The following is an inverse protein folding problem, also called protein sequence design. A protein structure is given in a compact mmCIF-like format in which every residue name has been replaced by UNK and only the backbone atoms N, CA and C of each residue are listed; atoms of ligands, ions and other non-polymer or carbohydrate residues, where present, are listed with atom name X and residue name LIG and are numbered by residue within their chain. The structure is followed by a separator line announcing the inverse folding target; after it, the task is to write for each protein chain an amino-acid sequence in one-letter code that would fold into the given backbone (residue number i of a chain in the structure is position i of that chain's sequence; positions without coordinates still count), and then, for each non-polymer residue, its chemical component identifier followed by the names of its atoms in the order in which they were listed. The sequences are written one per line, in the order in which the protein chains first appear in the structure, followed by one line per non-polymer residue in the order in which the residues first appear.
data_IF_833462343904
#
_entry.id   IF_833462343904
#
_cell.length_a   1.000
_cell.length_b   1.000
_cell.length_c   1.000
_cell.angle_alpha   90.00
_cell.angle_beta   90.00
_cell.angle_gamma   90.00
#
_symmetry.space_group_name_H-M   'P 1'
#
loop_
_entity.id
_entity.type
_entity.pdbx_description
1 polymer ?
#
# COMPACT_ATOMS: atom_id res chain seq x y z
N UNK A 1 54.99 24.12 41.12
CA UNK A 1 55.56 25.05 40.56
C UNK A 1 54.12 26.14 40.67
N UNK A 2 53.92 27.12 41.27
CA UNK A 2 54.26 28.44 41.26
C UNK A 2 53.54 29.53 40.09
N UNK A 3 53.14 30.51 40.60
CA UNK A 3 52.89 31.11 41.02
C UNK A 3 51.53 32.28 40.16
N UNK A 4 50.82 33.03 41.05
CA UNK A 4 50.53 34.21 41.44
C UNK A 4 50.99 35.41 40.72
N UNK A 5 50.57 36.15 40.50
CA UNK A 5 49.90 37.22 41.16
C UNK A 5 48.86 38.53 40.80
N UNK A 6 47.74 38.76 41.35
CA UNK A 6 47.37 40.40 42.02
C UNK A 6 47.80 41.32 41.17
N UNK A 7 46.64 42.07 40.93
CA UNK A 7 46.07 42.84 41.89
C UNK A 7 45.60 44.56 40.80
N UNK A 8 44.46 45.26 41.49
CA UNK A 8 44.21 46.02 41.79
C UNK A 8 42.72 47.00 41.49
N UNK A 9 42.01 46.84 42.16
CA UNK A 9 41.19 47.68 42.41
C UNK A 9 41.73 49.46 42.51
N UNK A 10 41.27 50.42 42.02
CA UNK A 10 40.01 50.87 42.38
C UNK A 10 39.19 52.04 41.50
N UNK A 11 37.80 52.46 41.80
CA UNK A 11 37.06 53.81 41.94
C UNK A 11 36.13 53.38 40.32
N UNK A 12 35.00 53.27 40.85
CA UNK A 12 33.70 54.37 42.00
C UNK A 12 33.51 55.39 40.70
N UNK A 13 32.20 55.24 40.33
CA UNK A 13 31.91 56.85 39.85
C UNK A 13 31.30 57.23 38.54
N UNK A 14 30.23 57.45 38.54
CA UNK A 14 28.90 58.22 37.69
C UNK A 14 28.39 56.93 36.24
N UNK A 15 27.44 56.22 36.96
CA UNK A 15 26.43 55.61 35.98
C UNK A 15 25.25 55.88 36.80
N UNK A 16 24.52 56.98 37.63
CA UNK A 16 23.09 56.88 37.62
C UNK A 16 21.98 57.71 37.21
N UNK A 17 22.83 57.90 35.84
CA UNK A 17 21.71 58.85 35.17
C UNK A 17 21.63 58.28 33.87
N UNK A 18 21.53 56.92 33.57
CA UNK A 18 21.58 56.26 32.07
C UNK A 18 20.35 55.19 32.45
N UNK A 19 20.18 55.23 33.48
CA UNK A 19 18.99 53.84 33.51
C UNK A 19 17.56 54.47 34.17
N UNK A 20 17.26 55.91 33.74
CA UNK A 20 16.12 56.26 34.11
C UNK A 20 15.13 56.16 32.34
N UNK A 21 15.73 56.28 31.64
CA UNK A 21 15.08 56.82 30.16
C UNK A 21 14.73 55.55 29.23
N UNK A 22 15.64 54.64 29.46
CA UNK A 22 15.06 53.19 28.94
C UNK A 22 13.90 51.87 29.23
N UNK A 23 13.35 52.59 30.90
CA UNK A 23 12.28 52.01 31.31
C UNK A 23 11.20 52.72 30.75
N UNK A 24 11.04 53.70 29.99
CA UNK A 24 9.87 54.86 29.78
C UNK A 24 9.55 54.01 28.56
N UNK A 25 9.81 53.28 27.40
CA UNK A 25 9.28 52.62 26.30
C UNK A 25 8.57 51.44 26.25
N UNK A 26 8.54 50.65 27.16
CA UNK A 26 7.99 49.20 27.06
C UNK A 26 6.98 49.38 27.58
N UNK A 27 6.09 49.59 27.85
CA UNK A 27 4.63 49.54 28.66
C UNK A 27 3.35 50.95 28.22
N UNK A 28 3.26 50.87 26.73
CA UNK A 28 2.53 51.48 26.42
C UNK A 28 1.92 50.50 25.42
N UNK A 29 1.53 49.21 26.15
CA UNK A 29 0.36 48.14 25.37
C UNK A 29 -1.08 48.85 25.74
N UNK A 30 -2.12 49.21 24.64
CA UNK A 30 -3.33 50.02 25.06
C UNK A 30 -3.93 48.95 25.52
N UNK A 31 -4.46 49.21 27.07
CA UNK A 31 -5.17 49.05 27.63
C UNK A 31 -6.42 48.64 26.76
N UNK A 32 -6.52 47.73 26.23
CA UNK A 32 -7.88 47.82 25.08
C UNK A 32 -9.36 48.17 26.26
N UNK A 33 -10.06 48.79 25.96
CA UNK A 33 -11.30 48.56 26.69
C UNK A 33 -11.87 47.08 27.08
N UNK A 34 -12.90 47.07 27.99
CA UNK A 34 -13.78 45.41 27.43
C UNK A 34 -14.12 45.61 26.15
N UNK A 35 -15.12 46.08 25.97
CA UNK A 35 -16.07 47.05 24.57
C UNK A 35 -15.16 46.42 23.42
N UNK A 36 -13.76 47.04 22.97
CA UNK A 36 -13.21 46.58 21.71
C UNK A 36 -12.75 44.84 22.16
N UNK A 37 -12.84 44.42 23.07
CA UNK A 37 -12.12 43.12 23.09
C UNK A 37 -13.07 42.26 22.87
N UNK A 38 -14.74 42.51 23.40
CA UNK A 38 -15.41 41.61 22.65
C UNK A 38 -15.90 41.92 21.45
N UNK A 39 -15.86 43.12 20.60
CA UNK A 39 -15.64 43.30 19.34
C UNK A 39 -14.68 42.22 18.42
N UNK A 40 -13.42 42.68 19.19
CA UNK A 40 -12.65 41.31 18.49
C UNK A 40 -12.38 40.08 18.60
N UNK A 41 -13.40 39.76 19.45
CA UNK A 41 -13.51 38.23 19.80
C UNK A 41 -14.64 37.63 18.84
N UNK A 42 -15.52 38.82 18.39
CA UNK A 42 -16.58 38.62 17.80
C UNK A 42 -16.33 38.48 16.70
N UNK A 43 -15.27 39.28 16.09
CA UNK A 43 -14.88 39.15 14.84
C UNK A 43 -14.11 38.04 14.36
N UNK A 44 -13.22 37.46 15.39
CA UNK A 44 -12.66 35.99 15.47
C UNK A 44 -13.52 34.97 15.57
N UNK A 45 -14.85 35.29 16.22
CA UNK A 45 -16.01 34.08 16.29
C UNK A 45 -16.44 33.82 14.55
N UNK A 46 -16.67 35.02 14.23
CA UNK A 46 -17.22 34.77 12.47
C UNK A 46 -15.96 34.66 11.88
N UNK A 47 -15.12 34.69 11.60
CA UNK A 47 -14.06 34.58 10.82
C UNK A 47 -13.84 33.13 11.27
N UNK A 48 -13.70 32.37 12.12
CA UNK A 48 -13.71 30.99 12.02
C UNK A 48 -14.97 30.24 12.38
N UNK A 49 -15.74 30.65 11.91
CA UNK A 49 -17.31 30.26 11.90
C UNK A 49 -17.44 29.60 10.45
N UNK A 50 -16.92 30.95 9.72
CA UNK A 50 -16.89 30.91 7.97
C UNK A 50 -15.71 29.71 7.61
N UNK A 51 -14.28 30.28 8.00
CA UNK A 51 -13.64 29.26 7.38
C UNK A 51 -13.48 27.58 7.97
N UNK A 52 -14.69 27.38 9.24
CA UNK A 52 -15.04 26.14 9.60
C UNK A 52 -16.52 26.16 8.64
N UNK A 53 -17.37 26.27 8.36
CA UNK A 53 -18.29 25.95 7.10
C UNK A 53 -17.82 25.80 5.71
N UNK A 54 -16.44 26.88 5.29
CA UNK A 54 -15.78 26.54 3.89
C UNK A 54 -15.05 24.94 4.26
N UNK A 55 -14.06 24.73 5.41
CA UNK A 55 -13.52 23.64 5.15
C UNK A 55 -14.36 22.31 5.64
N UNK A 56 -15.07 22.26 6.17
CA UNK A 56 -16.53 21.62 6.05
C UNK A 56 -17.48 21.17 4.65
N UNK A 57 -17.49 22.18 3.91
CA UNK A 57 -18.03 22.07 2.72
C UNK A 57 -16.98 21.17 1.57
N UNK A 58 -15.16 21.46 1.96
CA UNK A 58 -14.59 21.15 0.96
C UNK A 58 -14.30 19.69 1.51
N UNK A 59 -14.07 19.54 2.70
CA UNK A 59 -14.54 17.61 3.05
C UNK A 59 -15.12 17.32 2.92
N UNK A 60 -16.73 17.58 2.73
CA UNK A 60 -18.13 17.37 1.77
C UNK A 60 -17.66 16.43 0.62
N UNK A 61 -17.18 17.40 -0.11
CA UNK A 61 -16.56 17.71 -1.68
C UNK A 61 -15.53 16.67 -1.98
N UNK A 62 -14.78 16.87 -0.98
CA UNK A 62 -13.68 15.81 -1.27
C UNK A 62 -14.00 14.01 -1.00
N UNK A 63 -14.79 14.10 -0.22
CA UNK A 63 -15.59 12.60 0.29
C UNK A 63 -16.00 12.40 -0.85
N UNK A 64 -17.11 12.82 -1.48
CA UNK A 64 -17.98 12.72 -2.67
C UNK A 64 -16.82 12.45 -3.31
N UNK A 65 -16.20 13.13 -4.04
CA UNK A 65 -15.04 12.84 -5.05
C UNK A 65 -14.35 11.45 -5.14
N UNK A 66 -14.02 11.15 -3.31
CA UNK A 66 -13.08 9.76 -3.35
C UNK A 66 -14.05 8.82 -3.46
N UNK A 67 -15.31 9.07 -2.67
CA UNK A 67 -16.81 7.51 -3.06
C UNK A 67 -16.42 7.67 -4.86
N UNK A 68 -16.56 8.51 -5.46
CA UNK A 68 -17.31 8.03 -6.63
C UNK A 68 -15.55 7.47 -7.79
N UNK A 69 -14.91 8.20 -7.28
CA UNK A 69 -13.35 7.57 -7.80
C UNK A 69 -13.03 6.08 -7.30
N UNK A 70 -13.41 5.67 -6.12
CA UNK A 70 -13.35 4.56 -5.45
C UNK A 70 -14.28 3.60 -6.17
N UNK A 71 -15.78 4.25 -6.63
CA UNK A 71 -16.76 3.29 -7.46
C UNK A 71 -16.04 2.93 -8.83
N UNK A 72 -15.69 4.03 -9.85
CA UNK A 72 -14.94 4.21 -11.06
C UNK A 72 -13.33 2.78 -10.62
N UNK A 73 -12.51 3.05 -9.62
CA UNK A 73 -11.45 1.85 -9.47
C UNK A 73 -12.22 0.35 -9.33
N UNK A 74 -13.92 -0.03 -8.44
CA UNK A 74 -13.74 -0.86 -8.63
C UNK A 74 -14.23 -1.03 -10.23
N UNK A 75 -15.40 -0.45 -10.81
CA UNK A 75 -16.01 -0.70 -11.78
C UNK A 75 -15.17 -1.20 -13.26
N UNK A 76 -13.70 -0.95 -12.72
CA UNK A 76 -12.53 -0.79 -13.97
C UNK A 76 -11.44 -1.96 -13.39
N UNK A 77 -11.98 -2.15 -12.08
CA UNK A 77 -10.20 -3.20 -11.72
C UNK A 77 -10.41 -4.13 -12.75
N UNK A 78 -10.97 -4.74 -13.45
CA UNK A 78 -10.60 -5.82 -14.45
C UNK A 78 -10.33 -5.98 -15.55
N UNK A 79 -9.90 -4.13 -15.82
CA UNK A 79 -10.34 -3.77 -17.41
C UNK A 79 -8.80 -4.39 -18.28
N UNK A 80 -7.73 -4.38 -17.55
CA UNK A 80 -6.05 -4.61 -17.47
C UNK A 80 -5.91 -6.00 -17.81
N UNK A 81 -6.88 -6.73 -16.68
CA UNK A 81 -6.39 -8.13 -16.83
C UNK A 81 -7.62 -8.75 -17.74
N UNK A 82 -8.89 -8.18 -18.34
CA UNK A 82 -9.54 -8.77 -19.41
C UNK A 82 -8.73 -8.49 -20.66
N UNK A 83 -8.03 -7.43 -20.81
CA UNK A 83 -7.49 -6.79 -22.07
C UNK A 83 -6.12 -8.17 -22.18
N UNK A 84 -5.72 -8.47 -21.53
CA UNK A 84 -4.30 -9.83 -21.89
C UNK A 84 -5.01 -11.27 -21.92
N UNK A 85 -6.87 -11.12 -21.54
CA UNK A 85 -7.07 -12.42 -21.87
C UNK A 85 -8.52 -12.24 -23.21
N UNK A 86 -8.15 -11.59 -24.19
CA UNK A 86 -8.62 -11.54 -24.99
C UNK A 86 -7.83 -11.82 -26.39
N UNK A 87 -6.33 -11.71 -26.99
CA UNK A 87 -5.74 -12.78 -27.44
C UNK A 87 -5.93 -13.99 -27.03
N UNK A 88 -5.80 -14.41 -26.01
CA UNK A 88 -5.91 -16.27 -25.71
C UNK A 88 -7.42 -16.55 -26.49
N UNK A 89 -8.36 -15.90 -25.85
CA UNK A 89 -9.58 -16.07 -26.77
C UNK A 89 -9.83 -16.43 -27.88
N UNK A 90 -9.45 -15.22 -28.78
CA UNK A 90 -8.49 -15.28 -30.01
C UNK A 90 -8.16 -16.13 -30.33
N UNK A 91 -6.91 -16.91 -29.78
CA UNK A 91 -6.31 -18.20 -30.26
C UNK A 91 -7.14 -19.17 -29.95
N UNK A 92 -7.86 -19.54 -29.05
CA UNK A 92 -8.95 -20.81 -28.75
C UNK A 92 -10.20 -20.57 -29.87
N UNK A 93 -10.45 -19.32 -30.43
CA UNK A 93 -11.33 -19.38 -31.67
C UNK A 93 -10.99 -19.81 -32.87
N UNK A 94 -9.47 -19.67 -33.26
CA UNK A 94 -8.46 -19.86 -34.20
C UNK A 94 -7.98 -21.39 -34.10
N UNK A 95 -8.11 -22.19 -33.55
CA UNK A 95 -7.80 -23.37 -32.48
C UNK A 95 -9.23 -24.22 -33.35
N UNK A 96 -10.37 -23.44 -33.14
CA UNK A 96 -11.66 -24.23 -32.94
C UNK A 96 -12.10 -24.08 -34.72
N UNK A 97 -11.66 -23.37 -35.25
CA UNK A 97 -11.97 -22.95 -36.71
C UNK A 97 -11.21 -23.68 -37.59
N UNK A 98 -9.76 -24.46 -37.41
CA UNK A 98 -9.02 -24.69 -37.47
C UNK A 98 -9.74 -26.23 -38.35
N UNK A 99 -9.48 -26.13 -39.63
CA UNK A 99 -10.04 -27.66 -40.65
C UNK A 99 -8.30 -28.53 -40.57
N UNK A 100 -8.72 -29.76 -40.53
CA UNK A 100 -8.27 -30.61 -40.77
C UNK A 100 -6.45 -30.56 -40.25
N UNK A 101 -6.01 -30.36 -38.70
CA UNK A 101 -5.11 -30.22 -38.03
C UNK A 101 -4.32 -31.40 -37.87
N UNK A 102 -3.52 -31.55 -37.98
CA UNK A 102 -2.02 -33.03 -37.62
C UNK A 102 -2.39 -32.58 -35.77
N UNK A 103 -2.08 -33.82 -35.07
CA UNK A 103 -2.42 -33.14 -34.36
C UNK A 103 -1.26 -33.25 -33.04
N UNK A 104 0.01 -32.97 -33.87
CA UNK A 104 1.21 -32.63 -33.14
C UNK A 104 1.37 -30.61 -33.69
N UNK A 105 0.62 -30.30 -34.91
CA UNK A 105 0.29 -29.01 -34.94
C UNK A 105 -0.93 -28.16 -33.47
N UNK A 106 -1.81 -29.18 -33.62
CA UNK A 106 -2.75 -29.15 -32.41
C UNK A 106 -2.65 -28.67 -31.00
N UNK A 107 -1.41 -29.67 -30.74
CA UNK A 107 -0.72 -29.79 -29.71
C UNK A 107 0.42 -28.48 -29.49
N UNK A 108 0.98 -28.37 -30.11
CA UNK A 108 1.63 -26.82 -29.91
C UNK A 108 1.17 -25.35 -30.22
N UNK A 109 -0.41 -25.31 -30.74
CA UNK A 109 -0.91 -24.63 -30.86
C UNK A 109 -1.40 -23.96 -29.26
N UNK A 110 -1.70 -25.82 -28.85
CA UNK A 110 -2.50 -25.19 -27.20
C UNK A 110 -1.24 -25.03 -26.42
N UNK A 111 -0.28 -25.52 -26.71
CA UNK A 111 0.72 -24.85 -25.84
C UNK A 111 1.26 -23.54 -25.40
N UNK A 112 1.03 -23.29 -26.76
CA UNK A 112 1.00 -21.87 -27.52
C UNK A 112 -0.16 -20.99 -26.80
N UNK A 113 -1.21 -21.28 -27.14
CA UNK A 113 -2.12 -20.56 -25.99
C UNK A 113 -2.40 -20.92 -24.61
N UNK A 114 -1.68 -21.69 -24.20
CA UNK A 114 -1.10 -21.86 -22.45
C UNK A 114 -0.71 -20.71 -21.60
N UNK A 115 0.97 -20.70 -22.60
CA UNK A 115 1.66 -19.27 -22.33
C UNK A 115 1.01 -18.19 -22.77
N UNK A 116 0.48 -18.24 -23.19
CA UNK A 116 -0.46 -16.68 -23.49
C UNK A 116 -1.18 -15.87 -22.55
N UNK A 117 -2.22 -17.42 -21.62
CA UNK A 117 -2.61 -17.30 -20.67
C UNK A 117 -2.12 -17.10 -19.41
N UNK A 118 -0.72 -18.00 -19.37
CA UNK A 118 -0.11 -17.57 -17.98
C UNK A 118 0.58 -16.38 -17.97
N UNK A 119 0.92 -15.83 -18.94
CA UNK A 119 1.83 -14.15 -19.38
C UNK A 119 0.35 -13.17 -18.95
N UNK A 120 -0.85 -13.97 -19.59
CA UNK A 120 -1.95 -12.85 -18.99
C UNK A 120 -1.96 -12.65 -17.32
N UNK A 121 -1.58 -14.09 -16.84
CA UNK A 121 -2.04 -14.13 -15.05
C UNK A 121 -0.92 -13.36 -14.48
N UNK A 122 0.48 -13.46 -15.01
CA UNK A 122 1.79 -12.93 -14.24
C UNK A 122 1.63 -11.29 -14.49
N UNK A 123 0.74 -10.34 -15.56
CA UNK A 123 0.63 -9.21 -15.50
C UNK A 123 -0.82 -9.02 -14.78
N UNK A 124 -1.96 -10.00 -14.53
CA UNK A 124 -2.75 -9.73 -13.92
C UNK A 124 -2.20 -9.96 -12.38
N UNK A 125 -0.55 -9.96 -12.61
CA UNK A 125 0.32 -10.31 -10.64
C UNK A 125 -0.89 -11.93 -10.06
N UNK A 126 -1.36 -12.61 -10.75
CA UNK A 126 -1.26 -14.20 -10.47
C UNK A 126 -0.46 -14.96 -10.77
N UNK A 127 -0.11 -15.43 -9.93
CA UNK A 127 1.16 -16.78 -9.45
C UNK A 127 0.59 -18.07 -9.47
N UNK A 128 1.07 -18.81 -10.21
CA UNK A 128 0.81 -19.95 -10.17
C UNK A 128 1.83 -21.05 -9.07
N UNK A 129 0.95 -21.81 -8.46
CA UNK A 129 1.31 -22.50 -7.47
C UNK A 129 1.46 -23.66 -7.53
N UNK A 130 2.74 -24.48 -7.98
CA UNK A 130 3.03 -26.30 -8.35
C UNK A 130 3.85 -26.40 -7.68
N UNK A 131 3.64 -27.21 -6.50
CA UNK A 131 5.22 -27.07 -5.91
C UNK A 131 5.70 -28.35 -6.63
N UNK A 132 7.08 -28.67 -6.63
CA UNK A 132 8.10 -30.05 -7.39
C UNK A 132 7.72 -31.68 -6.57
N UNK A 133 7.41 -32.53 -7.42
CA UNK A 133 7.72 -33.88 -6.51
C UNK A 133 8.64 -33.62 -5.87
N UNK A 134 8.79 -34.07 -4.42
CA UNK A 134 9.78 -34.17 -3.59
C UNK A 134 9.63 -32.88 -2.63
N UNK A 135 9.07 -31.49 -2.59
CA UNK A 135 9.29 -30.19 -1.99
C UNK A 135 8.44 -30.39 -1.26
N UNK A 136 8.94 -29.89 0.17
CA UNK A 136 8.05 -30.12 1.34
C UNK A 136 6.22 -29.27 1.02
N UNK A 137 5.75 -29.88 1.63
CA UNK A 137 4.22 -29.82 1.99
C UNK A 137 4.19 -28.19 2.77
N UNK A 138 3.49 -27.14 2.76
CA UNK A 138 3.76 -26.01 2.96
C UNK A 138 2.01 -25.61 3.51
N UNK A 139 1.25 -25.77 4.18
CA UNK A 139 -0.24 -25.25 4.57
C UNK A 139 -0.76 -24.58 4.27
N UNK A 140 0.53 -23.37 3.90
CA UNK A 140 -0.25 -22.06 3.60
C UNK A 140 -0.65 -22.02 2.16
N UNK A 141 -0.01 -22.82 1.48
CA UNK A 141 0.27 -22.79 -0.39
C UNK A 141 -0.26 -24.09 -0.79
N UNK A 142 -0.27 -25.00 0.02
CA UNK A 142 -0.77 -26.72 -0.23
C UNK A 142 -1.67 -27.07 0.47
N UNK A 143 -2.87 -28.08 0.21
CA UNK A 143 -3.92 -28.24 0.66
C UNK A 143 -3.82 -30.08 0.58
N UNK A 144 -3.15 -30.88 1.31
CA UNK A 144 -3.15 -32.09 1.22
C UNK A 144 -4.55 -33.23 1.48
N UNK A 145 -4.63 -33.83 0.30
CA UNK A 145 -6.13 -34.63 -0.21
C UNK A 145 -6.05 -36.13 0.38
N UNK A 146 -4.33 -36.59 0.60
CA UNK A 146 -4.10 -37.92 0.98
C UNK A 146 -2.81 -38.08 1.07
N UNK A 147 -2.63 -38.99 2.12
CA UNK A 147 -1.34 -39.68 2.54
C UNK A 147 -1.07 -41.06 1.70
N UNK A 148 0.25 -41.07 0.87
CA UNK A 148 0.30 -42.10 0.05
C UNK A 148 1.83 -42.74 0.79
N UNK A 149 2.12 -43.81 1.25
CA UNK A 149 3.23 -44.90 1.19
C UNK A 149 4.65 -43.88 0.13
N UNK A 150 5.56 -43.70 0.36
CA UNK A 150 6.20 -43.05 -0.81
C UNK A 150 7.76 -43.57 -0.06
N UNK A 151 8.96 -43.82 -1.18
CA UNK A 151 10.47 -43.42 -0.62
C UNK A 151 10.75 -42.12 -0.30
N UNK A 152 10.05 -41.50 -0.21
CA UNK A 152 10.19 -39.93 0.19
C UNK A 152 10.17 -39.83 1.35
N UNK A 153 10.93 -38.94 1.60
CA UNK A 153 10.48 -37.78 3.59
C UNK A 153 9.34 -37.79 3.22
N UNK A 154 9.06 -37.94 4.88
CA UNK A 154 7.61 -37.63 5.39
C UNK A 154 7.09 -36.30 5.36
N UNK A 155 5.78 -35.81 5.03
CA UNK A 155 5.25 -34.26 4.68
C UNK A 155 6.14 -34.38 3.56
N UNK A 156 6.31 -34.69 2.08
CA UNK A 156 7.06 -34.34 1.30
C UNK A 156 5.66 -33.78 0.49
N UNK A 157 5.38 -33.80 -0.67
CA UNK A 157 4.45 -33.91 -2.28
C UNK A 157 5.30 -34.46 -2.76
N UNK A 158 4.32 -35.53 -3.19
CA UNK A 158 4.28 -36.71 -3.90
C UNK A 158 3.95 -36.59 -5.46
N UNK A 159 2.69 -36.08 -5.58
CA UNK A 159 1.58 -35.60 -6.96
C UNK A 159 1.17 -34.49 -6.50
N UNK A 160 1.08 -33.86 -7.85
CA UNK A 160 -0.04 -32.24 -7.60
C UNK A 160 -1.11 -32.74 -8.21
N UNK A 161 -2.31 -32.82 -8.02
CA UNK A 161 -3.59 -33.15 -8.44
C UNK A 161 -3.94 -32.17 -9.15
N UNK A 162 -4.18 -30.69 -8.66
CA UNK A 162 -4.39 -29.61 -9.23
C UNK A 162 -3.85 -28.09 -8.88
N UNK A 163 -3.52 -27.58 -9.66
CA UNK A 163 -2.33 -26.19 -9.44
C UNK A 163 -3.41 -25.38 -8.78
N UNK A 164 -2.58 -24.52 -7.54
CA UNK A 164 -3.02 -23.64 -6.95
C UNK A 164 -2.62 -22.43 -7.74
N UNK A 165 -3.46 -21.38 -7.28
CA UNK A 165 -2.93 -19.74 -7.90
C UNK A 165 -3.11 -18.96 -6.58
N UNK A 166 -2.45 -17.96 -6.72
CA UNK A 166 -2.10 -16.52 -5.72
C UNK A 166 -2.37 -15.18 -6.60
N UNK A 167 -2.71 -14.21 -5.96
CA UNK A 167 -3.21 -12.95 -6.46
C UNK A 167 -1.91 -12.25 -5.01
N UNK A 168 -1.25 -11.30 -6.09
CA UNK A 168 -0.57 -10.70 -5.07
C UNK A 168 0.03 -11.35 -3.95
N UNK A 169 -0.36 -10.93 -2.88
CA UNK A 169 -0.63 -11.61 -1.79
C UNK A 169 -1.28 -12.63 -1.01
N UNK A 170 -2.29 -12.67 -1.52
CA UNK A 170 -3.49 -13.68 -1.86
C UNK A 170 -3.45 -14.83 -2.32
N UNK A 171 -3.79 -15.79 -1.44
CA UNK A 171 -4.24 -17.46 -1.89
C UNK A 171 -5.19 -17.16 -2.29
N UNK A 172 -6.10 -17.50 -3.74
CA UNK A 172 -7.39 -17.74 -4.48
C UNK A 172 -7.46 -19.27 -4.24
N UNK A 173 -6.31 -20.29 -4.51
CA UNK A 173 -6.68 -21.90 -4.35
C UNK A 173 -5.36 -22.33 -3.79
N UNK A 174 -5.26 -22.74 -3.00
CA UNK A 174 -3.76 -23.70 -2.42
C UNK A 174 -3.94 -24.62 -3.77
N UNK A 175 -2.85 -25.42 -4.25
CA UNK A 175 -2.44 -26.33 -4.97
C UNK A 175 -3.03 -27.63 -4.09
N UNK A 176 -3.97 -28.81 -4.85
CA UNK A 176 -4.33 -29.49 -4.47
C UNK A 176 -3.21 -30.84 -4.59
N UNK A 177 -2.57 -31.53 -3.28
CA UNK A 177 -1.38 -32.47 -3.57
C UNK A 177 -1.39 -33.82 -2.72
N UNK A 178 -0.89 -34.81 -3.14
CA UNK A 178 -0.88 -35.91 -1.87
C UNK A 178 0.59 -35.75 -1.48
N UNK A 179 0.31 -36.36 -0.38
CA UNK A 179 1.77 -36.18 0.27
C UNK A 179 2.37 -37.37 0.93
N UNK A 180 3.55 -37.29 1.22
CA UNK A 180 4.42 -38.87 1.64
C UNK A 180 3.72 -39.30 2.86
N UNK A 181 3.32 -40.49 3.64
CA UNK A 181 3.20 -40.87 4.59
C UNK A 181 3.99 -40.78 5.52
N UNK A 182 4.08 -40.72 7.12
CA UNK A 182 5.47 -41.00 7.97
C UNK A 182 5.98 -42.78 7.73
N UNK A 183 7.11 -42.72 7.91
CA UNK A 183 7.59 -44.05 7.70
C UNK A 183 7.22 -44.52 9.44
#
# INVERSE_FOLDING_TARGET
MTQENQNSTPEQENSAEHQADVVAEQTSAEVKTPEQEIAELQQKLAEMQDSYLRAKAEGENIRRRAAEDVSKAHKFAIENFAEHLVPVTDSLYAALNAEAVDAKAFKEGLEITLKQLLSAFEKGKMTEINPAIGDKFDPNHHQAIASVPSDQEANTVVSVLQRGYSIADRILRPALVTVSAPK
#
